data_IF_608266271274
#
_entry.id   IF_608266271274
#
_cell.length_a   1.000
_cell.length_b   1.000
_cell.length_c   1.000
_cell.angle_alpha   90.00
_cell.angle_beta   90.00
_cell.angle_gamma   90.00
#
_symmetry.space_group_name_H-M   'P 1'
#
loop_
_entity.id
_entity.type
_entity.pdbx_description
1 polymer ?
#
# COMPACT_ATOMS: atom_id res chain seq x y z
N UNK A 1 1.48 23.55 12.51
CA UNK A 1 1.20 23.15 11.55
C UNK A 1 -0.36 22.41 11.20
N UNK A 2 -1.74 23.02 10.92
CA UNK A 2 -2.58 22.11 11.79
C UNK A 2 -2.48 20.63 10.55
N UNK A 3 -2.47 19.68 10.89
CA UNK A 3 -2.64 18.44 9.72
C UNK A 3 -3.47 18.13 9.00
N UNK A 4 -4.68 19.12 9.17
CA UNK A 4 -5.83 19.70 7.98
C UNK A 4 -5.26 20.53 7.66
N UNK A 5 -4.14 20.98 7.41
CA UNK A 5 -3.70 21.96 6.23
C UNK A 5 -3.47 21.26 5.10
N UNK A 6 -2.82 19.84 5.22
CA UNK A 6 -2.18 19.07 4.14
C UNK A 6 -3.34 18.69 3.35
N UNK A 7 -3.43 18.12 2.17
CA UNK A 7 -4.57 17.81 1.44
C UNK A 7 -4.43 16.21 1.93
N UNK A 8 -5.58 15.56 1.93
CA UNK A 8 -5.55 14.12 1.93
C UNK A 8 -5.22 13.30 1.03
N UNK A 9 -4.68 13.69 -0.15
CA UNK A 9 -3.92 12.86 -1.21
C UNK A 9 -2.65 12.95 -1.19
N UNK A 10 -2.07 13.93 -0.16
CA UNK A 10 -0.78 14.24 0.39
C UNK A 10 -0.22 12.89 1.22
N UNK A 11 -1.25 12.87 2.20
CA UNK A 11 -1.34 11.89 3.31
C UNK A 11 -1.15 10.72 2.68
N UNK A 12 -2.39 10.08 1.92
CA UNK A 12 -2.68 9.00 0.95
C UNK A 12 -1.43 8.36 0.32
N UNK A 13 -1.08 9.31 -0.40
CA UNK A 13 0.47 8.78 -1.05
C UNK A 13 1.59 8.93 -0.15
N UNK A 14 1.97 9.41 0.89
CA UNK A 14 2.81 9.30 1.73
C UNK A 14 2.57 8.15 2.39
N UNK A 15 1.47 7.59 3.21
CA UNK A 15 1.22 5.84 3.39
C UNK A 15 1.47 5.65 2.41
N UNK A 16 1.14 5.08 0.99
CA UNK A 16 1.75 4.40 0.07
C UNK A 16 2.80 4.40 -0.35
N UNK A 17 4.11 4.97 0.19
CA UNK A 17 5.69 5.24 -0.11
C UNK A 17 6.20 4.61 1.07
N UNK A 18 5.34 4.45 2.45
CA UNK A 18 5.69 3.72 3.68
C UNK A 18 5.41 2.74 3.83
N UNK A 19 4.15 2.36 3.10
CA UNK A 19 3.65 0.16 2.70
C UNK A 19 4.47 0.02 1.81
N UNK A 20 5.22 0.48 0.26
CA UNK A 20 5.64 0.48 -0.65
C UNK A 20 7.27 -0.04 -0.13
N UNK A 21 8.06 0.20 0.75
CA UNK A 21 9.19 0.29 1.80
C UNK A 21 9.12 -0.75 2.45
N UNK A 22 7.65 -0.81 3.44
CA UNK A 22 7.34 -2.00 4.35
C UNK A 22 7.53 -3.52 3.49
N UNK A 23 6.69 -3.18 2.25
CA UNK A 23 6.45 -4.54 1.21
C UNK A 23 7.37 -5.23 0.83
N UNK A 24 8.61 -4.18 0.60
CA UNK A 24 10.05 -4.71 -0.43
C UNK A 24 10.97 -5.10 1.10
N UNK A 25 10.95 -4.60 2.37
CA UNK A 25 11.45 -4.96 3.38
C UNK A 25 11.23 -6.17 3.58
N UNK A 26 9.66 -6.67 3.83
CA UNK A 26 9.29 -7.57 3.86
C UNK A 26 9.28 -8.79 2.59
N UNK A 27 9.47 -8.50 1.62
CA UNK A 27 10.11 -9.47 1.08
C UNK A 27 11.29 -9.81 0.97
N UNK A 28 12.15 -8.82 1.42
CA UNK A 28 13.59 -9.19 1.56
C UNK A 28 13.85 -9.71 2.78
N UNK A 29 13.38 -9.73 4.07
CA UNK A 29 13.17 -10.54 5.01
C UNK A 29 12.92 -11.67 4.73
N UNK A 30 12.13 -12.23 3.31
CA UNK A 30 12.11 -13.74 3.33
C UNK A 30 13.56 -14.24 2.62
N UNK A 31 14.27 -13.47 2.25
CA UNK A 31 15.69 -14.48 2.05
C UNK A 31 16.48 -14.18 2.62
N UNK A 32 16.64 -13.32 3.82
CA UNK A 32 17.52 -12.45 5.05
C UNK A 32 17.14 -12.81 6.31
N UNK A 33 16.18 -13.32 6.62
CA UNK A 33 15.70 -13.09 8.28
C UNK A 33 16.42 -12.64 9.16
N UNK A 34 16.51 -11.90 9.63
CA UNK A 34 17.07 -11.42 11.03
C UNK A 34 15.85 -10.59 11.54
N UNK A 35 15.56 -10.56 13.17
CA UNK A 35 14.93 -9.68 14.26
C UNK A 35 15.46 -8.14 13.92
N UNK A 36 16.14 -7.46 13.55
CA UNK A 36 16.48 -6.00 13.02
C UNK A 36 15.66 -6.17 12.30
N UNK A 37 15.63 -6.69 10.99
CA UNK A 37 14.53 -6.33 10.23
C UNK A 37 13.20 -6.21 10.31
N UNK A 38 12.20 -7.49 11.51
CA UNK A 38 11.20 -7.76 12.04
C UNK A 38 10.58 -5.85 12.41
N UNK A 39 11.94 -5.38 13.40
CA UNK A 39 11.69 -3.50 14.03
C UNK A 39 11.74 -3.25 12.87
N UNK A 40 12.31 -3.04 12.04
CA UNK A 40 12.20 -1.85 11.50
C UNK A 40 10.80 -2.38 10.48
N UNK A 41 10.91 -3.03 9.93
CA UNK A 41 9.35 -3.50 8.77
C UNK A 41 7.96 -2.77 9.93
N UNK A 42 8.50 -3.38 11.33
CA UNK A 42 7.09 -2.87 12.42
C UNK A 42 6.88 -1.17 12.20
N UNK A 43 8.19 -0.83 12.50
CA UNK A 43 8.17 0.79 12.30
C UNK A 43 7.38 1.17 11.27
N UNK A 44 8.33 0.65 10.07
CA UNK A 44 7.92 1.27 8.72
C UNK A 44 6.34 1.44 8.78
N UNK A 45 5.53 0.64 8.65
CA UNK A 45 4.41 0.22 8.63
C UNK A 45 3.51 1.13 9.48
N UNK A 46 3.88 1.28 10.32
CA UNK A 46 3.31 2.10 11.79
C UNK A 46 3.37 3.64 11.31
N UNK A 47 4.69 4.05 10.53
CA UNK A 47 4.57 5.05 9.98
C UNK A 47 3.91 5.62 8.68
N UNK A 48 3.95 4.18 8.27
CA UNK A 48 2.37 4.53 7.27
C UNK A 48 1.06 4.73 7.50
N UNK A 49 0.56 3.82 8.62
CA UNK A 49 -1.22 4.11 9.07
C UNK A 49 -0.87 5.20 9.65
N UNK A 50 0.34 6.06 10.52
CA UNK A 50 -0.01 7.28 11.10
C UNK A 50 -0.06 8.31 9.90
N UNK A 51 0.20 8.31 8.77
CA UNK A 51 0.16 8.83 8.20
C UNK A 51 -1.42 8.88 7.06
N UNK A 52 -1.88 7.51 7.17
CA UNK A 52 -2.58 7.27 6.57
C UNK A 52 -4.28 7.73 7.36
N UNK A 53 -4.08 8.10 8.56
CA UNK A 53 -5.35 8.06 10.13
C UNK A 53 -5.35 9.83 9.88
N UNK A 54 -4.91 11.09 9.16
CA UNK A 54 -4.86 12.46 8.54
C UNK A 54 -5.79 12.45 7.57
N UNK A 55 -5.40 11.13 6.39
CA UNK A 55 -6.40 11.00 5.36
C UNK A 55 -7.58 10.63 5.47
N UNK A 56 -7.43 9.76 6.74
CA UNK A 56 -9.10 9.02 6.13
C UNK A 56 -9.74 10.37 7.43
N UNK A 57 -9.38 10.82 8.37
CA UNK A 57 -9.66 11.88 9.28
C UNK A 57 -10.28 13.07 8.44
N UNK A 58 -9.81 13.56 6.84
CA UNK A 58 -9.88 14.44 6.56
C UNK A 58 -11.23 14.10 5.34
N UNK A 59 -10.99 12.97 4.47
CA UNK A 59 -12.33 12.49 3.41
C UNK A 59 -12.97 12.00 4.29
N UNK A 60 -13.14 11.33 5.64
CA UNK A 60 -14.03 10.64 6.49
C UNK A 60 -15.30 9.89 5.80
N UNK A 61 -14.42 9.34 4.64
CA UNK A 61 -15.28 7.95 4.29
C UNK A 61 -14.32 7.23 3.74
N UNK A 62 -14.52 6.13 4.98
CA UNK A 62 -13.45 4.97 4.76
C UNK A 62 -13.53 4.18 3.53
N UNK A 63 -14.83 3.99 2.93
CA UNK A 63 -14.95 3.29 1.42
C UNK A 63 -14.17 3.67 0.46
N UNK A 64 -14.25 4.89 -0.09
CA UNK A 64 -13.45 5.77 -0.95
C UNK A 64 -12.28 5.57 -0.45
N UNK A 65 -11.50 6.56 0.51
CA UNK A 65 -10.08 6.19 1.21
C UNK A 65 -9.54 5.35 1.16
N UNK A 66 -10.23 3.84 1.61
CA UNK A 66 -9.66 2.86 1.70
C UNK A 66 -9.49 1.81 0.19
N UNK A 67 -10.53 2.16 -0.54
CA UNK A 67 -10.61 1.22 -2.10
C UNK A 67 -9.38 2.25 -2.59
N UNK A 68 -8.96 3.47 -2.77
CA UNK A 68 -8.08 4.27 -3.36
C UNK A 68 -6.75 3.89 -2.67
N UNK A 69 -6.79 3.81 -1.48
CA UNK A 69 -5.38 2.89 -1.01
C UNK A 69 -4.92 1.22 -1.23
N UNK A 70 -6.31 0.90 -1.44
CA UNK A 70 -6.15 -0.70 -2.07
C UNK A 70 -5.68 -0.69 -3.42
N UNK A 71 -5.97 0.51 -3.84
CA UNK A 71 -5.30 0.42 -5.85
C UNK A 71 -3.88 0.80 -5.59
N UNK A 72 -3.33 1.60 -4.79
CA UNK A 72 -2.24 2.42 -4.93
C UNK A 72 -1.35 0.67 -4.04
N UNK A 73 -1.88 0.17 -2.99
CA UNK A 73 -0.81 -0.95 -2.63
C UNK A 73 -1.15 -2.39 -3.51
N UNK A 74 -2.11 -2.72 -3.99
CA UNK A 74 -1.83 -3.39 -5.03
C UNK A 74 -1.13 -3.12 -6.02
N UNK A 75 -1.22 -2.38 -6.53
CA UNK A 75 -0.15 -1.64 -8.16
C UNK A 75 1.27 -2.22 -6.89
N UNK A 76 1.40 -1.18 -5.89
CA UNK A 76 3.07 -1.32 -5.31
C UNK A 76 3.71 -3.16 -4.62
N UNK A 77 2.41 -3.59 -4.40
CA UNK A 77 3.30 -5.12 -4.18
C UNK A 77 3.50 -6.05 -5.58
N UNK A 78 2.30 -5.53 -6.63
CA UNK A 78 2.88 -6.16 -7.85
C UNK A 78 4.27 -5.80 -8.28
N UNK A 79 4.22 -4.11 -8.64
CA UNK A 79 5.41 -3.70 -8.80
C UNK A 79 6.47 -4.71 -8.39
N UNK A 80 6.64 -3.93 -6.65
CA UNK A 80 7.86 -5.47 -6.18
C UNK A 80 7.71 -6.45 -6.57
N UNK A 81 7.10 -7.52 -6.56
CA UNK A 81 7.37 -8.89 -6.62
C UNK A 81 7.55 -8.95 -8.14
N UNK A 82 6.93 -8.87 -9.02
CA UNK A 82 6.91 -8.66 -10.41
C UNK A 82 8.59 -8.03 -11.11
N UNK A 83 9.04 -6.54 -10.73
CA UNK A 83 9.52 -5.85 -11.10
C UNK A 83 10.82 -6.20 -10.23
N UNK A 84 10.91 -5.68 -9.20
CA UNK A 84 12.21 -6.11 -8.40
C UNK A 84 12.71 -7.42 -7.72
N UNK A 85 11.76 -7.99 -7.52
CA UNK A 85 12.09 -9.52 -7.46
C UNK A 85 11.84 -11.05 -8.17
N UNK A 86 11.69 -10.42 -9.61
CA UNK A 86 11.42 -11.01 -10.76
C UNK A 86 10.28 -12.00 -10.62
N UNK A 87 9.14 -11.55 -9.79
CA UNK A 87 8.13 -13.18 -9.42
C UNK A 87 7.39 -13.23 -10.78
N UNK A 88 7.27 -14.23 -11.55
CA UNK A 88 6.11 -14.82 -12.73
C UNK A 88 5.12 -15.12 -12.20
N UNK A 89 3.93 -14.22 -12.61
CA UNK A 89 2.85 -14.22 -12.60
C UNK A 89 2.64 -15.17 -13.90
N UNK A 90 1.91 -16.35 -13.28
CA UNK A 90 1.03 -16.76 -14.62
C UNK A 90 0.31 -16.59 -15.16
N UNK A 91 -0.81 -16.80 -15.45
CA UNK A 91 -1.80 -16.26 -16.93
C UNK A 91 -3.22 -16.29 -15.96
N UNK A 92 -3.52 -17.19 -14.80
CA UNK A 92 -4.21 -17.00 -13.59
C UNK A 92 -4.40 -15.85 -13.14
N UNK A 93 -2.59 -15.88 -12.41
CA UNK A 93 -2.12 -14.85 -11.88
C UNK A 93 -2.63 -13.54 -12.08
N UNK A 94 -2.59 -13.39 -13.40
CA UNK A 94 -2.68 -11.95 -14.32
C UNK A 94 -4.08 -11.83 -14.07
N UNK A 95 -4.69 -12.50 -14.41
CA UNK A 95 -6.12 -12.73 -14.81
C UNK A 95 -6.63 -12.29 -12.96
N UNK A 96 -6.50 -12.69 -11.84
CA UNK A 96 -6.63 -12.49 -10.40
C UNK A 96 -6.32 -10.75 -10.40
N UNK A 97 -5.11 -10.32 -10.55
CA UNK A 97 -4.74 -9.07 -9.95
C UNK A 97 -5.78 -8.01 -11.38
N UNK A 98 -5.92 -8.62 -12.61
CA UNK A 98 -6.63 -7.54 -13.45
C UNK A 98 -8.09 -7.11 -12.66
N UNK A 99 -8.79 -8.69 -12.18
CA UNK A 99 -10.26 -8.88 -11.90
C UNK A 99 -10.21 -7.93 -10.35
N UNK A 100 -9.14 -8.16 -9.61
CA UNK A 100 -9.18 -7.46 -8.55
C UNK A 100 -9.03 -5.85 -8.44
N UNK A 101 -8.30 -5.42 -9.29
CA UNK A 101 -8.14 -4.16 -10.00
C UNK A 101 -9.25 -3.54 -10.48
N UNK A 102 -10.14 -4.25 -11.64
CA UNK A 102 -11.60 -3.91 -11.53
C UNK A 102 -12.71 -4.02 -10.34
N UNK A 103 -12.74 -4.63 -9.42
CA UNK A 103 -13.70 -4.53 -8.16
C UNK A 103 -13.21 -3.55 -7.00
N UNK A 104 -11.88 -2.96 -7.54
CA UNK A 104 -11.37 -2.24 -6.44
C UNK A 104 -12.32 -0.53 -7.16
N UNK A 105 -11.89 -0.47 -8.35
CA UNK A 105 -12.39 0.72 -9.80
C UNK A 105 -13.83 0.78 -9.27
N UNK A 106 -14.84 -0.23 -9.57
CA UNK A 106 -16.32 -0.87 -9.23
C UNK A 106 -16.36 0.10 -8.01
N UNK A 107 -15.55 -0.32 -7.15
CA UNK A 107 -16.20 -0.03 -5.38
C UNK A 107 -16.19 1.56 -5.38
N UNK A 108 -15.24 2.00 -5.94
CA UNK A 108 -14.69 4.04 -5.95
C UNK A 108 -15.59 4.64 -6.74
N UNK A 109 -16.72 4.04 -7.51
CA UNK A 109 -17.57 4.79 -8.26
C UNK A 109 -18.91 5.40 -7.71
N UNK A 110 -18.53 4.64 -6.48
CA UNK A 110 -20.08 5.31 -5.74
C UNK A 110 -19.52 6.44 -4.59
#
# INVERSE_FOLDING_TARGET
MNLLSINYIIWLILSGIFFAIGEFLSKKFTINPSVTSVVIILLVYSVGVLCWLPAMLQKNQLSITGVMWSVLSLLTTVMIGVLLFGEKLNFIGTMGIITAFISIVLLSLK
#
